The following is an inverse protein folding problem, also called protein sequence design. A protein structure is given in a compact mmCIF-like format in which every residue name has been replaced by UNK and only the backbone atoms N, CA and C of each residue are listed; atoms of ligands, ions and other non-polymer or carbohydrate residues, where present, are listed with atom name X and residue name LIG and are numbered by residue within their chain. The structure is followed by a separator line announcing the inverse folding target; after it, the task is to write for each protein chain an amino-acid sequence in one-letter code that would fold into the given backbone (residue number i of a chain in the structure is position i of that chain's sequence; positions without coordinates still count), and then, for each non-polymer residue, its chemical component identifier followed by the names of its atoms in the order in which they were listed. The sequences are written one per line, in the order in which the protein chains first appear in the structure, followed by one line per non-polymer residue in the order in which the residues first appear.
data_IF_510931012148
#
_entry.id   IF_510931012148
#
_cell.length_a   1.000
_cell.length_b   1.000
_cell.length_c   1.000
_cell.angle_alpha   90.00
_cell.angle_beta   90.00
_cell.angle_gamma   90.00
#
_symmetry.space_group_name_H-M   'P 1'
#
loop_
_entity.id
_entity.type
_entity.pdbx_description
1 polymer ?
#
# COMPACT_ATOMS: atom_id res chain seq x y z
N UNK A 1 32.18 35.61 -18.45
CA UNK A 1 31.48 36.18 -17.38
C UNK A 1 30.06 35.89 -17.73
N UNK A 2 29.39 35.18 -16.79
CA UNK A 2 27.60 35.19 -17.08
C UNK A 2 27.39 34.49 -15.93
N UNK A 3 27.08 35.52 -14.81
CA UNK A 3 26.79 35.04 -13.27
C UNK A 3 25.33 34.42 -13.61
N UNK A 4 25.54 33.21 -13.09
CA UNK A 4 23.96 32.37 -12.87
C UNK A 4 23.91 32.87 -11.29
N UNK A 5 22.46 33.88 -11.52
CA UNK A 5 21.69 34.14 -10.44
C UNK A 5 21.05 33.10 -9.58
N UNK A 6 21.33 32.32 -9.02
CA UNK A 6 21.28 31.06 -7.65
C UNK A 6 20.55 31.91 -6.86
N UNK A 7 19.05 32.24 -7.21
CA UNK A 7 18.00 32.15 -5.99
C UNK A 7 17.84 31.73 -5.11
N UNK A 8 18.94 31.48 -3.89
CA UNK A 8 18.57 30.76 -2.92
C UNK A 8 16.89 30.74 -2.29
N UNK A 9 16.31 29.74 -2.88
CA UNK A 9 14.86 29.37 -2.45
C UNK A 9 15.25 28.72 -0.77
N UNK A 10 14.37 29.09 -0.08
CA UNK A 10 14.72 29.07 1.69
C UNK A 10 13.92 28.05 1.91
N UNK A 11 13.28 27.27 0.67
CA UNK A 11 11.92 25.37 1.56
C UNK A 11 12.73 24.62 0.56
N UNK A 12 14.14 24.23 0.42
CA UNK A 12 14.31 22.94 0.18
C UNK A 12 15.37 22.53 1.07
N UNK A 13 14.64 22.25 2.31
CA UNK A 13 15.58 21.95 3.70
C UNK A 13 15.83 20.30 3.57
N UNK A 14 14.91 19.44 3.33
CA UNK A 14 14.96 17.83 3.09
C UNK A 14 14.63 17.73 1.91
N UNK A 15 15.76 16.41 1.55
CA UNK A 15 15.49 16.20 0.19
C UNK A 15 15.41 14.74 -0.02
N UNK A 16 14.97 14.11 -0.98
CA UNK A 16 15.51 12.35 -1.16
C UNK A 16 16.11 12.58 -2.31
N UNK A 17 17.32 11.53 -2.09
CA UNK A 17 17.79 11.34 -3.44
C UNK A 17 17.41 9.69 -3.56
N UNK A 18 17.38 9.26 -5.15
CA UNK A 18 16.80 8.08 -5.31
C UNK A 18 17.75 8.13 -6.55
N UNK A 19 18.69 7.33 -6.63
CA UNK A 19 19.74 6.71 -7.86
C UNK A 19 19.07 5.51 -8.11
N UNK A 20 18.93 5.52 -9.73
CA UNK A 20 18.50 5.05 -10.51
C UNK A 20 19.01 4.91 -11.58
N UNK A 21 20.27 4.33 -12.04
CA UNK A 21 21.01 3.36 -12.76
C UNK A 21 20.41 3.02 -13.98
N UNK A 22 20.63 3.02 -15.30
CA UNK A 22 19.78 2.11 -16.61
C UNK A 22 20.22 0.91 -16.60
N UNK A 23 21.81 0.38 -16.61
CA UNK A 23 22.42 -1.16 -16.40
C UNK A 23 22.05 -1.51 -14.91
N UNK A 24 21.42 -3.25 -15.40
CA UNK A 24 21.29 -3.77 -14.55
C UNK A 24 21.84 -5.01 -15.32
N UNK A 25 22.57 -5.81 -14.16
CA UNK A 25 22.70 -7.37 -14.90
C UNK A 25 22.10 -8.24 -14.79
N UNK A 26 21.19 -8.54 -13.33
CA UNK A 26 20.23 -9.25 -13.53
C UNK A 26 18.98 -9.40 -14.06
N UNK A 27 18.33 -8.13 -14.32
CA UNK A 27 17.37 -7.52 -14.91
C UNK A 27 17.51 -6.91 -15.57
N UNK A 28 17.43 -6.79 -16.80
CA UNK A 28 17.55 -5.62 -18.31
C UNK A 28 16.41 -4.56 -17.67
N UNK A 29 16.82 -3.11 -17.86
CA UNK A 29 16.07 -2.28 -17.20
C UNK A 29 14.99 -2.32 -16.37
N UNK A 30 15.98 -2.88 -15.15
CA UNK A 30 14.90 -3.67 -13.85
C UNK A 30 14.14 -2.18 -13.18
N UNK A 31 14.15 -1.11 -13.48
CA UNK A 31 13.89 0.07 -12.51
C UNK A 31 12.57 0.59 -13.53
N UNK A 32 12.82 0.32 -15.20
CA UNK A 32 11.14 0.80 -15.41
C UNK A 32 10.64 -0.24 -15.92
N UNK A 33 10.91 -1.78 -15.22
CA UNK A 33 9.88 -2.75 -15.27
C UNK A 33 8.57 -3.00 -14.35
N UNK A 34 7.61 -3.18 -15.34
CA UNK A 34 6.37 -2.81 -14.71
C UNK A 34 5.88 -3.67 -13.28
N UNK A 35 5.66 -3.63 -12.31
CA UNK A 35 5.19 -4.37 -11.63
C UNK A 35 4.17 -3.94 -10.48
N UNK A 36 2.87 -4.31 -10.23
CA UNK A 36 1.65 -4.11 -10.02
C UNK A 36 0.72 -2.84 -10.88
N UNK A 37 1.08 -2.56 -12.14
CA UNK A 37 0.76 -1.63 -12.76
C UNK A 37 1.35 -0.53 -13.16
N UNK A 38 2.40 -0.17 -12.44
CA UNK A 38 3.45 0.99 -12.20
C UNK A 38 5.21 0.50 -12.51
N UNK A 39 5.56 1.42 -13.50
CA UNK A 39 7.20 0.92 -13.07
C UNK A 39 7.83 0.73 -11.76
N UNK A 40 8.47 -0.22 -11.44
CA UNK A 40 9.60 -0.46 -10.49
C UNK A 40 9.71 1.07 -9.73
N UNK A 41 10.19 2.15 -10.02
CA UNK A 41 11.06 2.95 -9.49
C UNK A 41 9.75 3.74 -9.36
N UNK A 42 8.28 3.87 -9.69
CA UNK A 42 7.36 4.64 -9.31
C UNK A 42 6.96 4.45 -7.69
N UNK A 43 7.18 3.29 -7.56
CA UNK A 43 6.78 3.21 -6.36
C UNK A 43 7.79 3.55 -5.13
N UNK A 44 8.77 3.81 -4.73
CA UNK A 44 9.46 4.39 -4.27
C UNK A 44 9.53 5.57 -4.25
N UNK A 45 9.65 6.59 -5.68
CA UNK A 45 9.46 8.03 -6.03
C UNK A 45 7.67 8.40 -5.33
N UNK A 46 6.60 7.65 -5.70
CA UNK A 46 5.43 7.62 -4.77
C UNK A 46 5.50 7.89 -3.36
N UNK A 47 6.04 6.87 -2.72
CA UNK A 47 6.76 7.13 -1.52
C UNK A 47 7.55 8.78 -1.04
N UNK A 48 8.28 8.85 -1.33
CA UNK A 48 9.02 9.83 -1.32
C UNK A 48 8.30 11.27 -1.57
N UNK A 49 7.68 11.67 -2.46
CA UNK A 49 6.78 12.64 -2.29
C UNK A 49 5.46 12.30 -1.50
N UNK A 50 4.86 11.29 -1.18
CA UNK A 50 3.82 11.69 -0.27
C UNK A 50 4.30 11.89 1.66
N UNK A 51 5.61 11.69 1.60
CA UNK A 51 6.09 12.14 3.01
C UNK A 51 6.39 13.01 3.07
N UNK A 52 5.92 14.05 4.32
CA UNK A 52 5.60 14.99 4.83
C UNK A 52 6.95 16.13 5.17
N UNK A 53 7.79 15.36 5.22
CA UNK A 53 8.83 15.58 5.44
C UNK A 53 9.86 16.14 4.53
N UNK A 54 9.58 15.65 3.36
CA UNK A 54 10.53 15.44 2.07
C UNK A 54 9.64 16.89 1.20
N UNK A 55 10.56 18.06 1.02
CA UNK A 55 10.27 19.29 -0.19
C UNK A 55 10.52 18.48 -1.66
N UNK A 56 11.95 17.77 -1.98
CA UNK A 56 11.87 17.75 -3.17
C UNK A 56 12.63 16.38 -2.94
N UNK A 57 12.12 15.60 -4.49
CA UNK A 57 12.74 14.10 -4.80
C UNK A 57 13.59 14.22 -5.64
N UNK A 58 14.34 13.96 -5.85
CA UNK A 58 15.60 13.76 -6.86
C UNK A 58 15.56 12.19 -7.03
N UNK A 59 15.69 12.05 -8.65
CA UNK A 59 15.64 11.13 -8.87
C UNK A 59 17.29 10.98 -10.35
N UNK A 60 18.24 10.74 -9.73
CA UNK A 60 19.42 10.33 -10.10
C UNK A 60 19.52 9.27 -11.46
N UNK A 61 19.90 9.22 -12.60
CA UNK A 61 19.77 8.68 -13.47
C UNK A 61 20.90 8.49 -15.00
N UNK A 62 21.10 8.11 -15.54
CA UNK A 62 21.97 8.04 -16.97
C UNK A 62 21.75 7.54 -18.05
N UNK A 63 20.16 7.44 -18.02
CA UNK A 63 19.21 7.03 -18.76
C UNK A 63 17.90 7.86 -19.28
N UNK A 64 17.96 7.99 -20.55
CA UNK A 64 16.83 8.56 -21.18
C UNK A 64 15.74 8.20 -20.82
N UNK A 65 15.78 6.67 -20.63
CA UNK A 65 14.36 6.09 -21.02
C UNK A 65 13.88 5.99 -19.47
N UNK A 66 14.70 6.00 -18.25
CA UNK A 66 14.12 6.06 -16.91
C UNK A 66 14.01 7.40 -16.79
N UNK A 67 14.33 8.58 -17.74
CA UNK A 67 14.13 9.88 -17.75
C UNK A 67 13.13 10.12 -17.83
N UNK A 68 13.00 10.02 -18.87
CA UNK A 68 11.01 9.90 -19.70
C UNK A 68 10.29 9.42 -18.86
N UNK A 69 10.32 8.21 -18.71
CA UNK A 69 9.51 7.30 -17.77
C UNK A 69 8.72 8.15 -16.02
N UNK A 70 10.36 8.59 -15.57
CA UNK A 70 9.76 9.16 -14.35
C UNK A 70 9.23 10.45 -14.94
N UNK A 71 9.51 11.24 -15.49
CA UNK A 71 9.05 12.63 -15.96
C UNK A 71 7.41 12.56 -16.34
N UNK A 72 6.83 11.14 -17.02
CA UNK A 72 5.75 10.80 -16.93
C UNK A 72 4.54 10.77 -16.07
N UNK A 73 5.13 10.33 -14.82
CA UNK A 73 4.40 10.30 -13.13
C UNK A 73 3.52 11.26 -12.77
N UNK A 74 4.03 12.40 -13.23
CA UNK A 74 3.33 14.16 -12.98
C UNK A 74 3.41 14.14 -11.46
N UNK A 75 4.41 13.61 -10.71
CA UNK A 75 4.57 14.13 -9.28
C UNK A 75 5.18 15.49 -9.35
N UNK A 76 4.90 16.71 -9.18
CA UNK A 76 5.12 17.85 -8.37
C UNK A 76 6.30 18.01 -7.89
N UNK A 77 6.77 17.31 -6.94
CA UNK A 77 8.33 16.81 -5.87
C UNK A 77 9.17 16.48 -6.30
N UNK A 78 9.08 16.01 -7.27
CA UNK A 78 9.83 14.71 -8.62
C UNK A 78 10.50 15.56 -9.40
N UNK A 79 11.87 15.43 -9.32
CA UNK A 79 12.50 15.96 -10.50
C UNK A 79 14.11 15.17 -10.84
N UNK A 80 14.25 14.85 -12.22
CA UNK A 80 15.45 14.17 -12.55
C UNK A 80 16.18 14.35 -13.16
N UNK A 81 17.09 14.24 -12.35
CA UNK A 81 19.03 14.82 -12.53
C UNK A 81 19.75 13.86 -13.48
N UNK A 82 20.75 14.67 -14.01
CA UNK A 82 21.70 13.78 -14.47
C UNK A 82 22.95 13.01 -13.52
N UNK A 83 23.24 11.92 -14.31
CA UNK A 83 24.45 11.14 -13.29
C UNK A 83 25.54 10.99 -14.07
N UNK A 84 26.52 10.98 -13.38
CA UNK A 84 27.73 10.84 -14.15
C UNK A 84 28.10 9.55 -14.37
N UNK A 85 29.18 9.60 -15.54
CA UNK A 85 29.25 7.63 -16.26
C UNK A 85 29.94 7.32 -15.18
N UNK A 86 30.91 7.62 -14.37
CA UNK A 86 31.67 7.73 -13.12
C UNK A 86 30.95 6.61 -11.75
N UNK A 87 29.65 7.99 -11.29
CA UNK A 87 28.96 7.07 -10.45
C UNK A 87 27.71 6.30 -11.29
N UNK A 88 27.67 5.93 -12.07
CA UNK A 88 26.61 5.28 -12.93
C UNK A 88 27.29 4.00 -13.04
N UNK A 89 28.45 3.01 -13.39
CA UNK A 89 29.40 2.20 -13.11
C UNK A 89 28.99 1.17 -12.47
N UNK A 90 29.21 -0.16 -13.04
CA UNK A 90 29.27 -1.52 -11.91
C UNK A 90 29.32 -0.93 -11.07
N UNK A 91 30.79 -0.64 -10.52
CA UNK A 91 31.57 -0.85 -9.34
C UNK A 91 31.73 0.42 -8.57
N UNK A 92 31.05 1.42 -8.98
CA UNK A 92 30.05 1.65 -8.27
C UNK A 92 29.75 2.27 -6.90
N UNK A 93 30.03 2.76 -5.84
CA UNK A 93 29.60 2.61 -4.63
C UNK A 93 27.56 3.90 -4.90
N UNK A 94 26.82 3.25 -3.90
CA UNK A 94 25.38 4.35 -3.86
C UNK A 94 26.22 5.22 -3.04
N UNK A 95 27.00 5.47 -1.97
CA UNK A 95 27.57 6.55 -1.89
C UNK A 95 28.53 7.56 -2.82
N UNK A 96 29.14 7.16 -3.67
CA UNK A 96 29.67 7.69 -4.71
C UNK A 96 28.58 8.56 -5.17
N UNK A 97 27.49 8.21 -5.54
CA UNK A 97 26.49 9.00 -6.22
C UNK A 97 25.75 9.69 -5.44
N UNK A 98 25.81 9.54 -4.01
CA UNK A 98 25.09 10.74 -2.85
C UNK A 98 25.95 11.66 -2.66
N UNK A 99 27.64 11.15 -3.16
CA UNK A 99 28.52 12.75 -2.89
C UNK A 99 28.78 13.66 -3.76
N UNK A 100 28.28 12.80 -4.78
CA UNK A 100 28.51 13.53 -6.17
C UNK A 100 27.19 14.66 -6.10
N UNK A 101 25.90 13.88 -5.63
CA UNK A 101 24.90 15.10 -5.34
C UNK A 101 24.96 16.14 -4.53
N UNK A 102 25.59 15.61 -2.97
CA UNK A 102 25.64 16.42 -2.37
C UNK A 102 26.99 17.55 -2.75
N UNK A 103 27.34 17.30 -3.51
CA UNK A 103 28.72 18.32 -4.12
C UNK A 103 27.94 19.58 -4.86
N UNK A 104 26.64 19.16 -5.53
CA UNK A 104 25.79 19.82 -6.84
C UNK A 104 24.81 20.57 -6.11
N UNK A 105 24.25 20.14 -5.26
CA UNK A 105 23.13 20.38 -4.54
C UNK A 105 23.20 20.78 -3.34
N UNK A 106 22.56 21.62 -2.67
CA UNK A 106 22.19 22.86 -1.48
C UNK A 106 21.06 21.54 -0.87
N UNK A 107 21.36 21.21 0.47
CA UNK A 107 20.18 20.90 1.40
C UNK A 107 20.95 20.70 2.58
N UNK A 108 19.73 20.20 3.37
CA UNK A 108 20.03 20.62 5.23
C UNK A 108 20.18 18.49 5.61
N UNK A 109 19.06 17.71 5.62
CA UNK A 109 18.78 16.44 5.05
C UNK A 109 18.38 16.01 3.89
N UNK A 110 19.07 14.88 3.82
CA UNK A 110 18.81 14.16 3.05
C UNK A 110 18.39 12.86 3.42
N UNK A 111 17.32 11.80 2.64
CA UNK A 111 16.74 10.67 2.77
C UNK A 111 17.50 9.93 1.21
N UNK A 112 18.60 8.82 1.62
CA UNK A 112 18.78 8.32 0.54
C UNK A 112 17.83 6.60 0.33
N UNK A 113 17.08 6.59 -0.72
CA UNK A 113 15.91 6.21 -0.84
C UNK A 113 16.57 4.44 -2.43
N UNK A 114 16.32 3.70 -1.98
CA UNK A 114 16.76 2.70 -2.94
C UNK A 114 15.54 2.15 -3.97
N UNK A 115 15.60 1.91 -5.09
CA UNK A 115 14.83 2.27 -6.04
C UNK A 115 13.86 0.24 -6.16
N UNK A 116 14.60 -0.55 -5.37
CA UNK A 116 14.66 -1.74 -5.29
C UNK A 116 13.74 -2.10 -4.53
N UNK A 117 13.35 -1.16 -3.17
CA UNK A 117 12.53 -1.34 -2.19
C UNK A 117 10.94 -0.84 -2.32
N UNK A 118 10.45 -1.60 -3.25
CA UNK A 118 8.93 -0.64 -3.45
C UNK A 118 7.93 -0.88 -2.72
N UNK A 119 8.10 -1.58 -1.51
CA UNK A 119 7.18 -1.84 -0.50
C UNK A 119 7.17 -0.68 0.57
N UNK A 120 8.47 0.25 0.26
CA UNK A 120 8.45 1.27 1.05
C UNK A 120 7.26 2.32 1.01
N UNK A 121 6.92 3.29 2.01
CA UNK A 121 5.78 3.73 2.24
C UNK A 121 5.87 5.33 2.33
N UNK A 122 5.25 6.22 2.45
CA UNK A 122 5.49 7.98 2.65
C UNK A 122 5.12 7.33 4.33
N UNK A 123 4.25 6.56 5.03
CA UNK A 123 4.55 6.89 6.78
C UNK A 123 5.62 6.28 7.03
N UNK A 124 6.38 5.11 6.29
CA UNK A 124 8.00 4.93 6.44
C UNK A 124 8.47 5.87 7.05
N UNK A 125 8.63 6.53 6.01
CA UNK A 125 9.53 7.49 5.77
C UNK A 125 9.38 8.81 6.51
N UNK A 126 8.10 9.47 6.98
CA UNK A 126 7.39 9.87 7.77
C UNK A 126 7.78 9.42 9.16
N UNK A 127 8.22 8.14 9.49
CA UNK A 127 8.24 7.82 10.90
C UNK A 127 9.97 7.45 11.00
N UNK A 128 10.25 7.57 9.87
CA UNK A 128 11.78 7.69 10.03
C UNK A 128 12.48 8.92 10.40
N UNK A 129 11.89 10.01 9.65
CA UNK A 129 11.89 11.09 10.20
C UNK A 129 11.97 11.56 11.28
N UNK A 130 10.12 11.28 12.21
CA UNK A 130 10.39 11.36 13.14
C UNK A 130 11.46 11.13 14.36
N UNK A 131 11.83 9.57 13.97
CA UNK A 131 12.92 9.46 14.98
C UNK A 131 14.06 9.94 14.96
N UNK A 132 14.51 10.35 13.62
CA UNK A 132 15.51 11.05 13.01
C UNK A 132 16.10 12.46 13.91
N UNK A 133 14.73 13.33 13.97
CA UNK A 133 14.28 14.91 14.57
C UNK A 133 13.96 14.53 16.22
N UNK A 134 14.55 13.50 16.78
CA UNK A 134 14.31 13.30 18.25
C UNK A 134 16.09 13.54 18.90
N UNK A 135 15.66 13.46 20.04
CA UNK A 135 17.30 13.64 20.65
C UNK A 135 18.54 12.66 20.29
N UNK A 136 19.38 13.14 20.03
CA UNK A 136 21.08 12.31 20.37
C UNK A 136 20.66 11.57 18.82
N UNK A 137 19.63 11.81 17.62
CA UNK A 137 20.53 11.05 16.62
C UNK A 137 21.03 11.55 15.69
N UNK A 138 21.83 10.75 15.38
CA UNK A 138 22.80 11.47 13.62
C UNK A 138 22.63 11.14 12.46
N UNK A 139 22.42 9.69 12.29
CA UNK A 139 21.83 9.15 11.09
C UNK A 139 20.47 8.18 11.37
N UNK A 140 19.74 7.36 10.59
CA UNK A 140 18.73 6.63 10.54
C UNK A 140 19.35 5.88 9.77
N UNK A 141 19.18 3.74 9.76
CA UNK A 141 19.14 3.15 8.91
C UNK A 141 17.84 2.53 8.68
N UNK A 142 17.62 2.04 7.52
CA UNK A 142 15.68 1.37 8.01
C UNK A 142 15.92 -0.57 7.99
N UNK A 143 15.16 -1.23 8.99
CA UNK A 143 15.86 -2.35 9.04
C UNK A 143 14.48 -2.89 9.33
N UNK A 144 14.54 -4.36 9.63
CA UNK A 144 13.45 -5.31 9.39
C UNK A 144 13.64 -6.39 10.49
N UNK A 145 12.77 -6.83 11.33
CA UNK A 145 12.78 -7.38 12.76
C UNK A 145 13.16 -9.16 12.02
N UNK A 146 13.77 -10.08 11.95
CA UNK A 146 13.92 -11.33 11.52
C UNK A 146 14.49 -12.25 12.81
N UNK A 147 13.03 -13.06 12.82
CA UNK A 147 12.99 -14.05 13.97
C UNK A 147 13.50 -15.42 13.57
N UNK A 148 14.81 -15.44 12.73
CA UNK A 148 15.46 -16.62 12.14
C UNK A 148 16.77 -16.86 13.39
N UNK A 149 17.08 -18.28 13.87
CA UNK A 149 17.85 -19.13 14.08
C UNK A 149 19.32 -18.91 13.31
N UNK A 150 20.29 -18.08 13.43
CA UNK A 150 21.49 -18.04 12.97
C UNK A 150 22.64 -19.12 13.19
N UNK A 151 23.13 -19.32 12.36
CA UNK A 151 24.68 -20.30 12.42
C UNK A 151 25.37 -19.63 11.38
N UNK A 152 26.94 -19.48 12.74
CA UNK A 152 28.73 -19.37 11.85
C UNK A 152 28.86 -20.69 11.56
N UNK A 153 30.06 -20.82 10.24
CA UNK A 153 30.58 -21.96 10.12
C UNK A 153 31.76 -21.40 10.31
N UNK A 154 32.59 -22.44 10.84
CA UNK A 154 33.98 -22.01 11.84
C UNK A 154 35.09 -22.33 9.94
N UNK A 155 36.19 -22.09 10.59
CA UNK A 155 37.62 -22.38 9.20
C UNK A 155 37.38 -23.86 9.54
N UNK A 156 37.38 -24.43 10.33
CA UNK A 156 37.54 -26.07 10.49
C UNK A 156 36.10 -27.17 9.96
N UNK A 157 35.09 -26.14 9.46
CA UNK A 157 33.78 -26.41 8.83
C UNK A 157 33.16 -27.14 9.93
N UNK A 158 33.08 -26.94 11.24
CA UNK A 158 31.84 -27.17 12.54
C UNK A 158 31.08 -25.69 12.49
N UNK A 159 30.15 -25.68 12.91
CA UNK A 159 28.93 -24.45 12.75
C UNK A 159 28.68 -24.15 14.27
N UNK A 160 29.22 -23.13 14.54
CA UNK A 160 27.94 -22.61 16.20
C UNK A 160 27.01 -22.03 16.16
N UNK A 161 25.84 -22.00 16.82
CA UNK A 161 24.43 -21.03 16.97
C UNK A 161 25.12 -19.67 16.77
N UNK A 162 24.32 -18.26 16.16
CA UNK A 162 24.86 -17.01 16.05
C UNK A 162 24.34 -16.00 16.71
N UNK A 163 23.16 -16.38 17.29
CA UNK A 163 21.93 -15.48 18.14
C UNK A 163 21.34 -16.41 19.10
N UNK A 164 21.34 -17.76 19.25
CA UNK A 164 20.68 -18.06 20.18
C UNK A 164 21.24 -19.48 21.21
N UNK A 165 21.07 -19.85 22.32
CA UNK A 165 21.21 -20.98 22.60
C UNK A 165 21.14 -22.05 22.57
N UNK A 166 21.28 -23.07 21.70
CA UNK A 166 21.39 -24.84 21.43
C UNK A 166 20.66 -25.08 22.45
N UNK A 167 21.01 -25.20 23.61
CA UNK A 167 20.16 -25.67 24.74
C UNK A 167 19.54 -25.44 25.30
N UNK A 168 18.92 -24.40 25.07
CA UNK A 168 17.34 -23.15 25.82
C UNK A 168 17.38 -22.64 24.24
N UNK A 169 16.86 -23.63 23.47
CA UNK A 169 16.18 -23.38 22.07
C UNK A 169 15.13 -22.22 22.53
N UNK A 170 14.69 -21.61 22.64
CA UNK A 170 13.49 -20.28 22.67
C UNK A 170 12.48 -20.97 21.38
N UNK A 171 11.11 -20.75 21.52
CA UNK A 171 10.11 -20.69 20.73
C UNK A 171 9.87 -19.13 20.08
N UNK A 172 9.58 -19.42 18.71
CA UNK A 172 9.73 -18.29 17.68
C UNK A 172 8.85 -17.29 18.14
N UNK A 173 8.14 -17.64 19.05
CA UNK A 173 6.74 -16.26 19.53
C UNK A 173 8.07 -15.89 20.54
N UNK A 174 8.63 -16.42 21.56
CA UNK A 174 9.57 -15.71 22.72
C UNK A 174 10.60 -15.36 22.22
N UNK A 175 11.07 -15.66 21.01
CA UNK A 175 12.85 -15.26 20.48
C UNK A 175 12.74 -13.98 19.62
N UNK A 176 12.78 -12.67 20.25
CA UNK A 176 12.84 -11.72 19.82
C UNK A 176 13.82 -11.35 18.18
N UNK A 177 14.10 -12.20 18.00
CA UNK A 177 14.64 -12.03 16.57
C UNK A 177 15.95 -10.99 16.81
N UNK A 178 16.34 -10.46 15.61
CA UNK A 178 17.36 -9.21 15.26
C UNK A 178 16.77 -8.18 13.95
N UNK A 179 17.95 -7.33 13.86
CA UNK A 179 17.05 -6.14 13.64
C UNK A 179 17.69 -7.01 12.01
N UNK A 180 17.40 -6.51 10.58
CA UNK A 180 18.17 -6.92 9.29
C UNK A 180 18.23 -6.04 8.63
N UNK A 181 18.84 -5.00 8.33
CA UNK A 181 18.74 -3.55 7.22
C UNK A 181 18.56 -4.07 6.29
N UNK A 182 17.34 -3.84 5.49
CA UNK A 182 16.65 -3.74 4.12
C UNK A 182 16.88 -3.28 3.33
N UNK A 183 17.68 -2.36 3.44
CA UNK A 183 18.45 -0.93 2.60
C UNK A 183 16.77 -0.22 1.78
N UNK A 184 15.70 -0.26 2.01
CA UNK A 184 15.08 0.71 1.58
C UNK A 184 15.24 1.90 1.81
N UNK A 185 15.79 2.72 2.85
CA UNK A 185 15.71 4.46 3.17
C UNK A 185 17.07 4.66 4.41
N UNK A 186 17.79 5.84 4.23
CA UNK A 186 18.82 6.15 5.49
C UNK A 186 18.41 7.08 5.36
N UNK A 187 18.66 8.10 6.50
CA UNK A 187 18.56 9.70 6.64
C UNK A 187 19.56 10.23 7.31
N UNK A 188 20.35 11.29 6.85
CA UNK A 188 21.62 12.12 7.75
C UNK A 188 21.56 13.38 7.09
N UNK A 189 22.56 14.56 7.56
CA UNK A 189 22.41 15.73 7.45
C UNK A 189 23.29 15.62 6.28
N UNK A 190 23.77 16.69 5.41
CA UNK A 190 24.63 17.09 3.91
C UNK A 190 26.07 17.17 5.08
N UNK A 191 26.07 17.86 5.80
CA UNK A 191 27.08 18.29 6.60
C UNK A 191 27.80 16.94 7.70
N UNK A 192 27.05 15.92 7.90
CA UNK A 192 27.38 14.61 8.34
C UNK A 192 28.36 13.41 7.24
N UNK A 193 27.10 13.82 6.24
CA UNK A 193 27.49 12.46 5.14
C UNK A 193 28.95 13.40 4.40
N UNK A 194 29.06 14.60 4.40
CA UNK A 194 30.13 14.98 3.66
C UNK A 194 31.49 14.89 4.40
N UNK A 195 31.61 14.90 5.76
CA UNK A 195 32.18 14.67 6.93
C UNK A 195 32.47 13.32 7.26
N UNK A 196 31.71 12.73 6.96
CA UNK A 196 31.95 10.92 6.95
C UNK A 196 32.35 10.23 5.15
N UNK A 197 32.00 10.33 4.93
CA UNK A 197 31.76 10.10 3.25
C UNK A 197 30.90 8.84 3.46
N UNK A 198 30.16 8.77 4.43
CA UNK A 198 29.11 7.68 4.75
C UNK A 198 27.62 8.51 4.49
N UNK A 199 26.69 7.36 3.78
CA UNK A 199 25.07 7.34 4.29
C UNK A 199 24.50 7.51 5.91
N UNK A 200 25.53 6.67 6.64
CA UNK A 200 25.31 6.49 8.34
C UNK A 200 26.52 7.23 8.84
N UNK A 201 26.43 7.39 9.85
CA UNK A 201 27.36 8.17 10.93
C UNK A 201 27.01 8.38 12.11
N UNK A 202 27.62 8.78 13.00
CA UNK A 202 27.24 9.12 14.25
C UNK A 202 26.92 7.92 14.95
N UNK A 203 25.63 8.64 15.68
CA UNK A 203 25.01 7.82 16.71
C UNK A 203 23.81 7.26 15.88
N UNK A 204 23.70 6.59 15.05
CA UNK A 204 22.86 5.32 14.23
C UNK A 204 21.42 5.00 15.03
N UNK A 205 20.44 5.43 14.67
CA UNK A 205 18.70 4.43 14.99
C UNK A 205 18.38 3.84 14.05
N UNK A 206 17.79 2.50 14.07
CA UNK A 206 17.51 1.74 13.64
C UNK A 206 15.61 2.34 13.42
N UNK A 207 15.49 2.28 11.96
CA UNK A 207 13.40 2.48 12.01
C UNK A 207 12.76 1.31 11.84
N UNK A 208 12.51 0.49 12.09
CA UNK A 208 11.70 -0.75 12.11
C UNK A 208 10.24 -0.69 11.65
N UNK A 209 10.50 -1.70 10.20
CA UNK A 209 9.63 -1.53 9.20
C UNK A 209 8.62 -2.69 9.04
N UNK A 210 7.98 -2.80 8.69
CA UNK A 210 6.98 -4.55 8.51
C UNK A 210 7.48 -5.37 8.37
N UNK A 211 7.28 -6.10 8.13
CA UNK A 211 7.82 -8.06 7.91
C UNK A 211 8.02 -8.53 6.61
N UNK A 212 7.72 -7.82 5.87
CA UNK A 212 7.08 -7.86 4.20
C UNK A 212 8.47 -6.76 4.18
N UNK A 213 8.63 -5.75 3.71
CA UNK A 213 9.82 -5.09 3.85
C UNK A 213 11.14 -5.66 3.68
N UNK A 214 11.50 -6.89 4.57
CA UNK A 214 12.67 -7.60 4.40
C UNK A 214 12.52 -7.86 2.60
N UNK A 215 11.67 -7.76 1.81
CA UNK A 215 12.04 -8.70 0.66
C UNK A 215 12.61 -7.36 -0.48
N UNK A 216 13.47 -7.03 -1.05
CA UNK A 216 14.13 -6.26 -2.11
C UNK A 216 13.97 -7.19 -3.10
N UNK A 217 14.27 -6.11 -4.52
CA UNK A 217 14.16 -6.73 -6.04
C UNK A 217 15.56 -6.98 -6.30
N UNK A 218 16.45 -7.61 -5.99
CA UNK A 218 17.58 -8.44 -6.73
C UNK A 218 17.49 -9.48 -8.19
N UNK A 219 16.74 -10.47 -7.71
CA UNK A 219 16.30 -11.66 -8.65
C UNK A 219 15.04 -11.57 -9.07
N UNK A 220 14.58 -12.55 -10.30
CA UNK A 220 13.92 -12.41 -11.02
C UNK A 220 12.27 -12.90 -10.28
N UNK A 221 12.86 -13.46 -9.28
CA UNK A 221 11.89 -13.96 -8.00
C UNK A 221 11.26 -13.41 -7.16
N UNK A 222 12.39 -12.03 -7.13
CA UNK A 222 11.77 -11.29 -6.06
C UNK A 222 10.31 -10.40 -6.75
N UNK A 223 10.58 -10.47 -8.33
CA UNK A 223 9.49 -9.80 -8.56
C UNK A 223 8.10 -10.25 -8.93
N UNK A 224 8.04 -11.72 -8.88
CA UNK A 224 7.25 -12.04 -8.62
C UNK A 224 6.32 -12.32 -6.90
N UNK A 225 7.44 -12.20 -5.85
CA UNK A 225 6.64 -12.51 -4.24
C UNK A 225 6.43 -10.67 -4.14
N UNK A 226 7.12 -9.84 -4.61
CA UNK A 226 6.76 -8.22 -4.21
C UNK A 226 5.45 -7.86 -5.19
N UNK A 227 5.47 -8.17 -6.25
CA UNK A 227 4.31 -7.51 -7.47
C UNK A 227 3.29 -8.62 -6.51
N UNK A 228 3.01 -9.76 -5.75
CA UNK A 228 1.67 -10.00 -4.84
C UNK A 228 1.63 -9.29 -3.69
N UNK A 229 2.50 -8.95 -2.83
CA UNK A 229 2.44 -8.16 -2.14
C UNK A 229 1.99 -6.85 -1.87
N UNK A 230 2.77 -5.93 -3.17
CA UNK A 230 1.84 -4.87 -3.36
C UNK A 230 0.84 -5.15 -3.93
N UNK A 231 0.30 -6.17 -4.96
CA UNK A 231 -1.27 -6.46 -5.38
C UNK A 231 -1.97 -6.30 -4.10
N UNK A 232 -1.57 -7.29 -2.81
CA UNK A 232 -1.91 -7.40 -1.86
C UNK A 232 -2.73 -5.85 -0.77
N UNK A 233 -1.47 -5.27 -0.73
CA UNK A 233 -1.35 -3.50 -0.32
C UNK A 233 -2.57 -3.14 -1.14
N UNK A 234 -2.38 -2.88 -2.25
CA UNK A 234 -3.29 -2.37 -2.62
C UNK A 234 -4.91 -2.58 -2.67
N UNK A 235 -4.88 -4.15 -2.73
CA UNK A 235 -6.61 -4.62 -2.74
C UNK A 235 -6.93 -3.85 -1.10
N UNK A 236 -5.74 -4.16 -0.24
CA UNK A 236 -6.62 -3.48 1.00
C UNK A 236 -6.24 -2.31 1.58
N UNK A 237 -5.96 -1.12 0.23
CA UNK A 237 -6.07 0.25 1.27
C UNK A 237 -5.31 0.83 1.92
N UNK A 238 -3.67 -0.08 1.62
CA UNK A 238 -2.99 0.29 2.52
C UNK A 238 -1.76 1.34 2.43
N UNK A 239 -1.99 1.29 1.05
CA UNK A 239 -1.34 2.40 0.52
C UNK A 239 -1.46 4.06 0.97
N UNK A 240 -0.35 4.62 1.98
CA UNK A 240 -0.71 5.81 2.87
C UNK A 240 -1.30 6.89 1.76
N UNK A 241 -2.53 7.18 0.72
CA UNK A 241 -3.26 8.70 0.70
C UNK A 241 -3.63 8.94 2.06
N UNK A 242 -3.56 9.97 2.60
CA UNK A 242 -4.47 10.47 3.64
C UNK A 242 -5.69 11.01 2.63
N UNK A 243 -6.55 10.15 2.29
CA UNK A 243 -7.67 10.12 1.30
C UNK A 243 -7.80 8.77 1.38
N UNK A 244 -6.96 7.71 1.48
CA UNK A 244 -7.06 6.30 1.17
C UNK A 244 -7.89 5.13 2.44
N UNK A 245 -7.88 6.00 3.82
CA UNK A 245 -8.24 5.42 4.60
C UNK A 245 -9.79 5.19 4.55
N UNK A 246 -10.08 3.88 5.03
CA UNK A 246 -11.55 3.69 5.25
C UNK A 246 -12.22 5.13 5.72
N UNK A 247 -13.53 5.33 5.09
CA UNK A 247 -13.46 6.74 5.76
C UNK A 247 -14.85 6.23 6.65
N UNK A 248 -14.99 7.38 7.92
CA UNK A 248 -15.87 6.98 8.51
C UNK A 248 -17.12 6.24 7.79
N UNK A 249 -17.25 5.14 7.94
CA UNK A 249 -18.73 4.66 7.32
C UNK A 249 -19.83 4.70 8.63
N UNK A 250 -20.53 5.48 8.31
CA UNK A 250 -22.10 5.28 9.43
C UNK A 250 -23.23 4.30 8.36
N UNK A 251 -23.48 4.23 7.40
CA UNK A 251 -24.27 3.22 6.51
C UNK A 251 -23.83 2.22 5.37
N UNK A 252 -23.67 0.98 5.43
CA UNK A 252 -23.62 -0.29 5.11
C UNK A 252 -24.14 -0.60 3.75
N UNK A 253 -24.48 -0.80 2.92
CA UNK A 253 -25.40 -0.90 1.67
C UNK A 253 -24.78 -2.06 1.11
N UNK A 254 -25.88 -3.11 0.43
CA UNK A 254 -25.10 -4.40 -0.12
C UNK A 254 -26.26 -4.87 -1.57
N UNK A 255 -26.11 -4.77 -2.31
CA UNK A 255 -26.88 -5.69 -3.33
C UNK A 255 -27.10 -7.60 -2.81
N UNK A 256 -28.51 -7.76 -3.66
CA UNK A 256 -28.87 -9.34 -2.82
C UNK A 256 -28.24 -10.51 -3.69
N UNK A 257 -28.27 -10.16 -4.72
CA UNK A 257 -27.51 -11.51 -5.71
C UNK A 257 -26.27 -11.25 -6.28
N UNK A 258 -25.74 -12.18 -6.05
CA UNK A 258 -24.08 -12.34 -6.17
C UNK A 258 -23.37 -12.03 -5.22
N UNK A 259 -24.13 -10.87 -4.16
CA UNK A 259 -23.10 -10.29 -3.45
C UNK A 259 -23.61 -10.92 -1.90
N UNK A 260 -24.72 -11.18 -1.39
CA UNK A 260 -25.61 -11.92 0.07
C UNK A 260 -25.87 -13.28 -0.20
N UNK A 261 -25.97 -13.98 -2.03
CA UNK A 261 -26.43 -15.02 -2.91
C UNK A 261 -25.05 -15.15 -3.82
N UNK A 262 -24.61 -16.81 -4.02
CA UNK A 262 -23.45 -16.38 -4.73
C UNK A 262 -24.26 -16.70 -6.22
N UNK A 263 -25.11 -15.53 -6.58
CA UNK A 263 -26.25 -15.50 -8.00
C UNK A 263 -26.89 -16.71 -8.54
N UNK A 264 -27.32 -18.16 -7.93
CA UNK A 264 -27.55 -18.95 -8.39
C UNK A 264 -29.48 -18.98 -7.68
N UNK A 265 -29.80 -19.30 -9.09
CA UNK A 265 -31.47 -19.13 -8.89
C UNK A 265 -31.78 -20.87 -9.05
N UNK A 266 -32.60 -21.27 -7.82
CA UNK A 266 -33.36 -22.60 -7.89
C UNK A 266 -34.55 -22.24 -8.39
N UNK A 267 -35.11 -22.85 -9.51
CA UNK A 267 -36.32 -22.90 -9.65
C UNK A 267 -37.19 -24.43 -9.63
N UNK A 268 -38.14 -24.63 -9.15
CA UNK A 268 -39.15 -25.93 -9.51
C UNK A 268 -40.45 -25.45 -10.23
N UNK A 269 -40.80 -26.82 -11.11
CA UNK A 269 -41.70 -26.58 -12.07
C UNK A 269 -42.81 -25.88 -11.54
N UNK A 270 -43.51 -25.98 -10.23
CA UNK A 270 -44.28 -24.90 -9.68
C UNK A 270 -44.32 -23.83 -9.64
N UNK A 271 -42.86 -23.03 -10.21
CA UNK A 271 -42.43 -21.46 -9.99
C UNK A 271 -41.91 -20.76 -8.22
N UNK A 272 -41.58 -22.22 -7.96
CA UNK A 272 -40.99 -21.66 -6.25
C UNK A 272 -39.47 -21.50 -6.52
N UNK A 273 -39.29 -20.18 -6.36
CA UNK A 273 -37.88 -19.52 -6.61
C UNK A 273 -37.50 -19.74 -5.00
N UNK A 274 -36.02 -20.19 -4.64
CA UNK A 274 -34.95 -20.58 -3.98
C UNK A 274 -33.81 -19.59 -3.92
N UNK A 275 -33.36 -19.27 -3.05
CA UNK A 275 -31.29 -18.51 -3.07
C UNK A 275 -30.85 -18.81 -1.37
N UNK A 276 -29.78 -19.47 -1.89
CA UNK A 276 -29.09 -19.99 -1.06
C UNK A 276 -28.44 -18.77 -0.31
N UNK A 277 -28.48 -18.14 0.78
CA UNK A 277 -27.47 -16.97 2.22
C UNK A 277 -26.33 -17.64 3.15
N UNK A 278 -25.31 -17.17 2.97
CA UNK A 278 -24.07 -17.63 4.06
C UNK A 278 -24.66 -16.88 5.46
N UNK A 279 -24.32 -17.71 6.67
CA UNK A 279 -24.88 -17.17 7.54
C UNK A 279 -23.59 -16.05 8.48
N UNK A 280 -22.47 -16.27 8.10
CA UNK A 280 -21.49 -15.20 8.28
C UNK A 280 -21.62 -14.26 8.21
N UNK A 281 -22.62 -13.81 6.96
CA UNK A 281 -22.75 -12.60 6.15
C UNK A 281 -23.33 -12.19 7.27
N UNK A 282 -24.89 -12.86 7.64
CA UNK A 282 -25.80 -12.72 9.03
C UNK A 282 -25.33 -11.57 10.05
N UNK A 283 -24.22 -12.71 10.65
CA UNK A 283 -23.35 -12.20 11.96
C UNK A 283 -22.38 -10.87 11.81
N UNK A 284 -22.14 -10.72 10.25
CA UNK A 284 -21.48 -9.24 9.82
C UNK A 284 -22.34 -8.01 10.03
N UNK A 285 -23.53 -8.19 9.88
CA UNK A 285 -24.76 -6.92 10.23
C UNK A 285 -24.81 -6.73 11.31
N UNK A 286 -24.94 -7.87 12.18
CA UNK A 286 -24.98 -7.58 13.81
C UNK A 286 -23.86 -7.01 14.53
N UNK A 287 -22.80 -7.12 14.15
CA UNK A 287 -21.89 -6.24 14.42
C UNK A 287 -21.61 -5.08 14.09
N UNK A 288 -22.06 -4.73 12.87
CA UNK A 288 -22.19 -3.20 12.07
C UNK A 288 -23.70 -2.14 13.16
N UNK A 289 -24.49 -2.76 13.70
CA UNK A 289 -25.54 -2.84 14.26
C UNK A 289 -24.91 -2.40 15.69
N UNK A 290 -24.02 -3.11 15.92
CA UNK A 290 -23.58 -2.62 17.56
C UNK A 290 -22.82 -1.66 17.14
N UNK A 291 -22.03 -1.45 16.37
CA UNK A 291 -21.11 0.01 16.13
C UNK A 291 -22.24 1.15 15.92
N UNK A 292 -23.57 0.77 15.81
CA UNK A 292 -24.50 1.96 14.94
C UNK A 292 -24.36 2.27 13.88
N UNK A 293 -24.23 1.39 12.84
CA UNK A 293 -24.03 1.80 11.50
C UNK A 293 -25.44 1.15 10.76
N UNK A 294 -25.86 2.34 10.37
CA UNK A 294 -27.07 1.85 9.55
C UNK A 294 -27.06 0.79 8.45
N UNK A 295 -27.89 -0.59 8.19
CA UNK A 295 -27.49 -1.35 7.18
C UNK A 295 -28.64 -1.20 6.06
N UNK A 296 -28.64 -1.74 5.06
CA UNK A 296 -29.59 -2.01 4.00
C UNK A 296 -29.29 -3.48 2.94
N UNK A 297 -30.22 -3.29 2.58
CA UNK A 297 -30.45 -4.07 1.08
C UNK A 297 -30.62 -3.14 0.00
N UNK A 298 -30.23 -2.87 -1.21
CA UNK A 298 -30.48 -2.26 -2.50
C UNK A 298 -30.69 -3.15 -3.60
N UNK A 299 -31.73 -3.36 -3.78
CA UNK A 299 -31.53 -4.93 -5.19
C UNK A 299 -32.49 -4.41 -6.26
N UNK A 300 -32.28 -5.21 -7.48
CA UNK A 300 -32.91 -4.56 -8.73
C UNK A 300 -34.08 -5.47 -8.31
N UNK A 301 -34.14 -6.78 -7.92
CA UNK A 301 -35.18 -7.52 -7.79
C UNK A 301 -35.92 -7.32 -6.76
N UNK A 302 -37.57 -7.39 -7.34
CA UNK A 302 -38.86 -7.67 -5.90
C UNK A 302 -39.57 -8.51 -5.78
N UNK A 303 -38.23 -9.21 -4.92
CA UNK A 303 -38.87 -10.62 -4.31
C UNK A 303 -39.23 -10.00 -2.87
N UNK A 304 -40.42 -11.07 -2.08
CA UNK A 304 -40.74 -11.25 -1.08
C UNK A 304 -39.41 -11.79 -0.06
N UNK A 305 -38.89 -12.94 -0.61
CA UNK A 305 -37.43 -13.65 -0.75
C UNK A 305 -37.01 -12.38 0.32
N UNK A 306 -36.58 -11.45 -0.61
CA UNK A 306 -35.02 -10.11 0.14
C UNK A 306 -35.62 -9.46 1.40
N UNK A 307 -37.00 -9.20 0.98
CA UNK A 307 -37.61 -8.95 2.60
C UNK A 307 -37.74 -9.61 3.50
N UNK A 308 -37.62 -10.73 3.28
CA UNK A 308 -37.88 -12.12 4.89
C UNK A 308 -36.41 -12.09 4.91
N UNK A 309 -35.28 -11.83 4.03
CA UNK A 309 -34.00 -11.81 4.62
C UNK A 309 -33.65 -10.36 5.41
N UNK A 310 -33.93 -9.54 4.98
CA UNK A 310 -33.78 -8.25 5.69
C UNK A 310 -34.16 -8.23 7.05
N UNK A 311 -35.93 -8.53 6.94
CA UNK A 311 -36.33 -8.88 8.56
C UNK A 311 -35.52 -9.76 9.05
N UNK A 312 -35.22 -11.14 8.66
CA UNK A 312 -34.69 -11.86 9.61
C UNK A 312 -32.91 -11.59 10.17
N UNK A 313 -32.15 -10.46 9.48
CA UNK A 313 -31.18 -10.09 9.71
C UNK A 313 -31.44 -8.48 10.75
N UNK A 314 -32.69 -7.97 10.64
CA UNK A 314 -33.06 -6.81 11.12
C UNK A 314 -32.40 -5.29 10.53
N UNK A 315 -32.29 -5.50 8.81
CA UNK A 315 -31.73 -4.52 8.50
C UNK A 315 -32.73 -3.36 8.57
N UNK A 316 -32.24 -2.35 8.49
CA UNK A 316 -32.58 -0.74 8.66
C UNK A 316 -33.62 -0.05 7.55
N UNK A 317 -32.74 -0.83 6.05
CA UNK A 317 -33.19 -0.68 5.22
C UNK A 317 -33.43 -1.73 3.86
N UNK A 318 -34.79 -1.72 3.07
CA UNK A 318 -34.94 -2.55 2.05
C UNK A 318 -35.21 -2.03 1.06
N UNK A 319 -34.16 -1.68 -0.43
CA UNK A 319 -34.91 -1.04 -1.81
C UNK A 319 -35.00 -2.32 -2.53
N UNK A 320 -36.54 -2.91 -3.18
CA UNK A 320 -36.36 -3.68 -4.16
C UNK A 320 -36.87 -3.35 -5.04
N UNK A 321 -36.29 -3.62 -6.29
CA UNK A 321 -37.21 -3.35 -8.05
C UNK A 321 -35.93 -1.78 -8.09
N UNK A 322 -34.67 -1.63 -7.63
CA UNK A 322 -34.23 -0.46 -7.62
C UNK A 322 -33.16 -0.79 -8.97
N UNK A 323 -34.19 0.06 -10.23
CA UNK A 323 -33.53 0.11 -11.43
C UNK A 323 -32.38 0.68 -11.85
N UNK A 324 -32.11 2.14 -10.72
CA UNK A 324 -31.39 2.71 -10.70
C UNK A 324 -30.59 2.44 -9.32
N UNK A 325 -29.87 2.44 -9.12
CA UNK A 325 -28.76 1.67 -7.67
C UNK A 325 -28.41 2.94 -7.19
N UNK A 326 -27.65 3.76 -8.12
CA UNK A 326 -26.84 4.82 -7.48
C UNK A 326 -27.95 5.79 -6.90
N UNK A 327 -29.21 6.05 -7.62
CA UNK A 327 -30.30 7.18 -7.18
C UNK A 327 -30.77 6.84 -6.13
N UNK A 328 -31.26 5.31 -6.25
CA UNK A 328 -31.74 4.69 -5.01
C UNK A 328 -31.09 5.39 -3.55
N UNK A 329 -29.49 5.06 -3.82
CA UNK A 329 -28.45 5.00 -2.82
C UNK A 329 -28.72 6.21 -1.90
N UNK A 330 -29.02 7.49 -3.24
CA UNK A 330 -28.39 8.89 -2.94
C UNK A 330 -30.13 9.15 -2.11
N UNK A 331 -31.12 8.73 -2.60
CA UNK A 331 -32.53 8.87 -1.25
C UNK A 331 -32.40 8.37 -0.30
N UNK A 332 -31.53 7.39 0.29
CA UNK A 332 -31.28 7.09 1.18
C UNK A 332 -30.53 7.90 2.38
N UNK A 333 -29.25 8.39 1.76
CA UNK A 333 -28.43 8.86 1.94
C UNK A 333 -29.27 10.75 2.29
N UNK A 334 -30.16 11.11 1.74
CA UNK A 334 -30.87 12.00 1.77
C UNK A 334 -31.72 11.56 2.66
N UNK A 335 -32.36 10.73 3.02
CA UNK A 335 -33.51 10.42 4.31
C UNK A 335 -33.14 10.31 5.35
N UNK A 336 -31.39 10.21 5.14
CA UNK A 336 -30.70 9.71 7.06
C UNK A 336 -29.51 11.07 6.96
N UNK A 337 -29.98 11.62 6.61
CA UNK A 337 -28.83 13.07 6.36
C UNK A 337 -27.22 12.18 6.81
N UNK A 338 -26.85 11.40 5.67
CA UNK A 338 -25.46 11.24 5.63
C UNK A 338 -24.81 10.93 4.52
N UNK A 339 -23.42 11.60 4.64
CA UNK A 339 -23.10 12.02 3.08
C UNK A 339 -22.83 10.87 2.62
N UNK A 340 -22.48 11.20 1.49
CA UNK A 340 -22.22 9.90 0.30
C UNK A 340 -21.25 8.95 0.62
N UNK A 341 -20.05 9.82 1.00
CA UNK A 341 -18.28 9.81 0.97
C UNK A 341 -18.67 8.27 3.03
N UNK A 342 -19.69 8.69 3.69
CA UNK A 342 -19.78 7.71 4.79
C UNK A 342 -20.31 6.77 4.44
N UNK A 343 -20.70 6.32 3.45
CA UNK A 343 -21.81 5.23 2.81
C UNK A 343 -20.53 3.72 2.63
N UNK A 344 -20.50 2.87 2.64
CA UNK A 344 -19.84 1.81 2.15
C UNK A 344 -21.24 1.21 0.86
N UNK A 345 -20.94 0.72 -0.06
CA UNK A 345 -22.08 -0.37 -0.90
C UNK A 345 -21.31 -1.65 -1.61
N UNK A 346 -21.91 -2.58 -1.07
CA UNK A 346 -21.26 -3.71 -2.19
C UNK A 346 -22.04 -4.15 -3.04
N UNK A 347 -21.24 -4.40 -4.35
CA UNK A 347 -22.17 -4.66 -5.69
C UNK A 347 -21.22 -5.84 -6.46
N UNK A 348 -21.91 -6.31 -7.56
CA UNK A 348 -20.94 -7.86 -8.24
C UNK A 348 -21.01 -6.81 -9.85
N UNK A 349 -22.65 -6.47 -10.22
CA UNK A 349 -21.81 -6.80 -11.51
C UNK A 349 -22.69 -4.99 -12.42
N UNK A 350 -22.47 -5.02 -13.66
CA UNK A 350 -22.67 -3.23 -14.40
C UNK A 350 -23.63 -2.88 -13.47
N UNK A 351 -24.79 -3.55 -13.43
CA UNK A 351 -26.16 -2.08 -12.84
C UNK A 351 -25.37 -1.84 -10.92
N UNK A 352 -24.27 -2.23 -10.47
CA UNK A 352 -23.77 -1.62 -9.02
C UNK A 352 -22.72 -0.52 -9.37
N UNK A 353 -21.96 -0.66 -10.97
CA UNK A 353 -20.89 0.03 -10.96
C UNK A 353 -20.89 1.79 -10.95
N UNK A 354 -22.36 2.72 -10.90
CA UNK A 354 -22.32 3.88 -10.45
C UNK A 354 -22.62 3.93 -9.21
N UNK A 355 -22.83 2.80 -8.07
CA UNK A 355 -23.27 3.09 -6.78
C UNK A 355 -21.95 2.63 -6.30
N UNK A 356 -20.90 1.64 -6.57
CA UNK A 356 -19.87 1.13 -6.58
C UNK A 356 -19.04 2.61 -6.52
N UNK A 357 -18.97 3.07 -7.52
CA UNK A 357 -18.01 4.46 -7.87
C UNK A 357 -18.17 5.96 -7.13
N UNK A 358 -20.21 5.63 -6.64
CA UNK A 358 -20.33 7.40 -6.48
C UNK A 358 -20.34 7.11 -4.62
N UNK A 359 -20.18 6.23 -3.96
CA UNK A 359 -19.85 5.91 -2.53
C UNK A 359 -18.29 6.26 -2.21
N UNK A 360 -18.43 6.55 -0.40
CA UNK A 360 -17.14 6.51 -0.10
C UNK A 360 -16.25 5.46 -0.01
N UNK A 361 -16.89 4.17 -0.08
CA UNK A 361 -16.28 3.10 0.36
C UNK A 361 -17.11 1.98 -0.91
N UNK A 362 -17.02 2.19 -1.67
CA UNK A 362 -17.60 0.67 -3.17
C UNK A 362 -16.28 -0.09 -2.96
N UNK A 363 -17.51 -1.12 -2.59
CA UNK A 363 -16.53 -2.82 -2.62
C UNK A 363 -17.65 -3.78 -3.51
N UNK A 364 -16.61 -5.29 -3.96
CA UNK A 364 -17.64 -5.95 -4.30
C UNK A 364 -16.64 -7.37 -3.90
N UNK A 365 -17.68 -8.68 -4.39
CA UNK A 365 -16.88 -9.65 -3.89
C UNK A 365 -16.44 -10.51 -4.86
N UNK A 366 -15.32 -11.41 -4.83
CA UNK A 366 -14.21 -12.01 -5.67
C UNK A 366 -15.06 -12.51 -6.94
N UNK A 367 -15.85 -13.19 -7.13
CA UNK A 367 -16.75 -13.36 -8.39
C UNK A 367 -17.49 -12.27 -8.99
N UNK A 368 -17.28 -11.28 -8.46
CA UNK A 368 -17.92 -10.01 -9.28
C UNK A 368 -17.54 -9.89 -10.90
N UNK A 369 -18.05 -8.99 -11.59
CA UNK A 369 -17.44 -8.49 -13.12
C UNK A 369 -16.36 -7.53 -12.83
N UNK A 370 -15.93 -7.63 -14.26
CA UNK A 370 -14.31 -7.64 -14.52
C UNK A 370 -14.65 -6.25 -14.52
N UNK A 371 -15.72 -5.65 -14.70
CA UNK A 371 -16.12 -3.70 -14.61
C UNK A 371 -16.67 -2.94 -12.95
N UNK A 372 -17.00 -3.98 -12.45
CA UNK A 372 -17.48 -4.34 -10.89
C UNK A 372 -16.04 -4.19 -10.20
N UNK A 373 -15.59 -4.99 -10.19
CA UNK A 373 -13.91 -5.27 -9.68
C UNK A 373 -13.07 -3.66 -10.32
N UNK A 374 -12.93 -3.13 -11.30
CA UNK A 374 -12.21 -1.59 -11.76
C UNK A 374 -12.79 -0.60 -10.80
N UNK A 375 -14.48 -0.82 -10.57
CA UNK A 375 -14.77 0.67 -9.90
C UNK A 375 -14.92 0.13 -8.84
N UNK A 376 -14.40 -0.74 -7.77
CA UNK A 376 -14.36 -0.91 -6.06
C UNK A 376 -13.43 -0.41 -5.58
N UNK A 377 -13.01 0.03 -4.72
CA UNK A 377 -12.36 0.43 -3.84
C UNK A 377 -11.35 -0.83 -2.98
N UNK A 378 -12.48 -1.98 -2.89
CA UNK A 378 -12.05 -3.35 -1.97
C UNK A 378 -12.91 -4.23 -3.16
N UNK A 379 -11.99 -5.08 -3.17
CA UNK A 379 -12.55 -6.63 -3.45
C UNK A 379 -12.06 -7.60 -2.50
N UNK A 380 -13.42 -8.63 -2.29
CA UNK A 380 -13.10 -9.79 -1.19
C UNK A 380 -12.24 -10.29 -1.53
N UNK A 381 -11.78 -11.19 -0.74
CA UNK A 381 -11.27 -12.62 -1.45
C UNK A 381 -11.66 -13.55 -1.53
N UNK A 382 -13.26 -13.38 -1.17
CA UNK A 382 -14.43 -14.89 -0.92
C UNK A 382 -15.32 -14.35 -1.78
N UNK A 383 -16.22 -15.22 -2.51
CA UNK A 383 -17.20 -15.01 -3.45
C UNK A 383 -18.38 -14.81 -2.59
N UNK A 384 -19.45 -13.97 -3.24
CA UNK A 384 -20.73 -13.66 -3.01
C UNK A 384 -21.42 -15.10 -2.76
N UNK A 385 -22.50 -14.95 -1.58
CA UNK A 385 -22.65 -15.93 -0.89
C UNK A 385 -21.99 -17.30 -0.22
N UNK A 386 -20.67 -16.78 -0.17
CA UNK A 386 -19.36 -17.96 0.75
C UNK A 386 -19.23 -16.51 1.89
N UNK A 387 -19.92 -15.45 2.24
CA UNK A 387 -18.83 -15.18 3.54
C UNK A 387 -18.03 -13.46 3.08
N UNK A 388 -18.10 -12.83 1.69
CA UNK A 388 -17.76 -11.85 1.02
C UNK A 388 -18.03 -10.65 1.73
N UNK A 389 -18.86 -10.76 1.94
CA UNK A 389 -20.12 -9.15 2.85
C UNK A 389 -19.91 -9.13 4.43
N UNK A 390 -19.43 -10.48 4.82
CA UNK A 390 -18.64 -10.52 6.15
C UNK A 390 -16.93 -10.05 6.35
N UNK A 391 -16.22 -10.92 5.39
CA UNK A 391 -15.14 -10.17 5.12
C UNK A 391 -14.90 -8.64 5.03
N UNK A 392 -15.90 -8.00 4.14
CA UNK A 392 -15.93 -6.59 3.70
C UNK A 392 -16.04 -5.65 5.05
N UNK A 393 -17.47 -6.13 6.04
CA UNK A 393 -17.47 -5.67 7.31
C UNK A 393 -16.36 -5.93 8.38
N UNK A 394 -16.35 -7.12 8.08
CA UNK A 394 -14.53 -6.64 9.25
C UNK A 394 -13.01 -6.48 8.77
N UNK A 395 -13.28 -5.77 7.50
CA UNK A 395 -12.02 -4.91 6.93
C UNK A 395 -12.32 -3.97 6.98
N UNK A 396 -13.90 -3.33 7.27
CA UNK A 396 -14.21 -2.10 7.76
C UNK A 396 -14.16 -1.85 9.02
N UNK A 397 -14.37 -2.96 9.89
CA UNK A 397 -14.26 -2.24 11.31
C UNK A 397 -12.94 -3.00 12.44
N UNK A 398 -12.02 -2.88 11.19
CA UNK A 398 -10.93 -3.33 11.86
C UNK A 398 -10.44 -4.41 12.59
#
# INVERSE_FOLDING_TARGET
MSDINRTHNKNNRTVAFIPVRGGSKSIPLKNIKEIAGHPLVYWTVKAACDCRYIDRVFIATDSDKIKETVEGFGFQKAEVIGRSAETASDTASTESALLEFAGQYEFEHVALIQATSPLLTGNDLDGGFQLYMSENTDSILSVVRQKRFNWRVKRDGTAEPANYDVYKRPRRQEFDGYLVENGAFYITSRERLLKSENRISGRIRAYEMPEESYFEIDEPLDFVIIEELLKRRLRSGRDGEKGSGIPEIKMFLTDCDGCLTDGGMYYSEKGDELKKFHTLDGMGFKLLREKGIITGIVTAEDMKLNRRRAEKLKLDIIVNGATDKLEAVRRIAEKYDIPMENIAYVGDDINDIEAIAGVGFGCCPANASTEAKKAARYVAEKEGGSGAVREIIEYILG
#
